data_IF_138222423904
#
_entry.id   IF_138222423904
#
_cell.length_a   1.000
_cell.length_b   1.000
_cell.length_c   1.000
_cell.angle_alpha   90.00
_cell.angle_beta   90.00
_cell.angle_gamma   90.00
#
_symmetry.space_group_name_H-M   'P 1'
#
loop_
_entity.id
_entity.type
_entity.pdbx_description
1 polymer ?
#
# COMPACT_ATOMS: atom_id res chain seq x y z
N UNK A 1 60.33 32.87 -16.72
CA UNK A 1 58.91 31.86 -16.96
C UNK A 1 58.41 31.85 -16.17
N UNK A 2 57.20 31.98 -16.42
CA UNK A 2 56.06 31.44 -15.23
C UNK A 2 55.68 29.89 -15.74
N UNK A 3 55.60 29.37 -14.65
CA UNK A 3 54.87 28.57 -15.26
C UNK A 3 53.32 28.12 -14.67
N UNK A 4 52.35 28.03 -15.65
CA UNK A 4 51.20 27.65 -15.22
C UNK A 4 50.99 26.35 -14.83
N UNK A 5 50.70 25.82 -13.60
CA UNK A 5 49.99 24.94 -13.17
C UNK A 5 48.82 24.94 -13.37
N UNK A 6 48.43 23.88 -14.55
CA UNK A 6 46.94 23.61 -14.69
C UNK A 6 46.40 23.09 -13.41
N UNK A 7 45.20 23.78 -12.83
CA UNK A 7 44.92 22.99 -11.32
C UNK A 7 43.73 22.11 -12.01
N UNK A 8 43.84 20.24 -11.44
CA UNK A 8 43.18 19.85 -11.94
C UNK A 8 42.04 19.19 -11.74
N UNK A 9 41.00 18.94 -12.62
CA UNK A 9 39.68 19.18 -12.65
C UNK A 9 39.26 17.94 -11.44
N UNK A 10 38.46 18.40 -10.33
CA UNK A 10 38.11 17.40 -9.66
C UNK A 10 37.09 16.75 -9.91
N UNK A 11 37.29 15.14 -10.29
CA UNK A 11 36.35 14.32 -10.95
C UNK A 11 35.31 14.40 -10.25
N UNK A 12 33.89 14.73 -10.40
CA UNK A 12 32.81 14.67 -9.89
C UNK A 12 32.67 13.26 -8.94
N UNK A 13 32.61 13.19 -7.35
CA UNK A 13 32.12 12.63 -6.92
C UNK A 13 31.50 11.57 -6.96
N UNK A 14 31.75 10.44 -7.38
CA UNK A 14 30.50 9.69 -7.12
C UNK A 14 30.25 8.87 -6.00
N UNK A 15 28.76 9.67 -6.43
CA UNK A 15 27.45 9.30 -4.91
C UNK A 15 27.32 7.59 -4.68
N UNK A 16 28.04 7.22 -3.55
CA UNK A 16 27.59 5.73 -3.26
C UNK A 16 26.06 5.98 -3.01
N UNK A 17 25.77 4.92 -3.86
CA UNK A 17 23.91 4.70 -3.32
C UNK A 17 23.69 4.67 -2.16
N UNK A 18 23.11 5.26 -1.89
CA UNK A 18 22.66 5.02 0.20
C UNK A 18 21.85 3.67 0.20
N UNK A 19 23.08 3.16 1.25
CA UNK A 19 22.66 1.38 1.51
C UNK A 19 21.25 1.15 1.69
N UNK A 20 20.31 2.52 2.00
CA UNK A 20 19.05 2.23 1.92
C UNK A 20 17.75 2.52 0.42
N UNK A 21 18.69 2.86 -0.20
CA UNK A 21 17.91 3.24 -1.80
C UNK A 21 17.13 1.48 -2.45
N UNK A 22 16.30 1.73 -2.52
CA UNK A 22 15.52 0.53 -2.51
C UNK A 22 14.80 -0.51 -1.60
N UNK A 23 15.57 0.13 -0.85
CA UNK A 23 14.93 -0.87 0.68
C UNK A 23 13.54 -0.13 0.89
N UNK A 24 12.49 -1.01 0.61
CA UNK A 24 11.05 -1.41 0.52
C UNK A 24 10.36 -2.21 1.69
N UNK A 25 9.14 -1.49 2.70
CA UNK A 25 8.32 -2.45 3.27
C UNK A 25 7.19 -2.01 2.91
N UNK A 26 6.71 -2.81 2.10
CA UNK A 26 5.31 -2.68 2.08
C UNK A 26 3.96 -3.73 1.98
N UNK A 27 2.91 -2.88 2.68
CA UNK A 27 2.23 -3.55 3.06
C UNK A 27 0.79 -3.32 1.84
N UNK A 28 0.18 -4.67 1.64
CA UNK A 28 -0.74 -4.41 0.35
C UNK A 28 -2.27 -4.73 1.62
N UNK A 29 -3.37 -4.06 1.45
CA UNK A 29 -4.54 -3.99 2.46
C UNK A 29 -5.58 -4.25 2.36
N UNK A 30 -6.33 -5.25 2.18
CA UNK A 30 -7.55 -5.14 1.27
C UNK A 30 -8.66 -5.44 1.78
N UNK A 31 -9.58 -4.87 1.27
CA UNK A 31 -10.91 -5.16 1.64
C UNK A 31 -12.03 -6.48 1.00
N UNK A 32 -11.71 -7.24 2.23
CA UNK A 32 -12.77 -8.24 1.69
C UNK A 32 -14.18 -8.47 1.74
N UNK A 33 -14.82 -7.52 1.53
CA UNK A 33 -16.17 -7.34 1.32
C UNK A 33 -16.94 -8.14 0.48
N UNK A 34 -18.04 -8.17 0.23
CA UNK A 34 -18.88 -8.99 -1.38
C UNK A 34 -18.74 -7.66 -2.38
N UNK A 35 -18.48 -6.27 -2.10
CA UNK A 35 -18.72 -5.59 -3.25
C UNK A 35 -17.04 -5.54 -3.70
N UNK A 36 -15.94 -5.64 -2.67
CA UNK A 36 -14.53 -6.12 -3.50
C UNK A 36 -14.27 -7.12 -3.75
N UNK A 37 -15.24 -8.14 -4.16
CA UNK A 37 -14.71 -9.51 -5.14
C UNK A 37 -14.11 -9.17 -6.41
N UNK A 38 -14.77 -8.25 -7.04
CA UNK A 38 -13.92 -8.41 -9.10
C UNK A 38 -12.82 -8.14 -8.98
N UNK A 39 -12.23 -6.80 -7.66
CA UNK A 39 -10.75 -6.43 -7.35
C UNK A 39 -10.27 -7.32 -6.48
N UNK A 40 -10.87 -8.10 -5.97
CA UNK A 40 -9.80 -9.35 -5.43
C UNK A 40 -9.62 -10.96 -6.26
N UNK A 41 -10.72 -10.83 -6.79
CA UNK A 41 -10.19 -11.98 -7.79
C UNK A 41 -9.33 -11.45 -8.88
N UNK A 42 -9.31 -10.45 -9.26
CA UNK A 42 -8.04 -10.26 -10.36
C UNK A 42 -6.82 -10.16 -9.48
N UNK A 43 -6.41 -9.65 -8.33
CA UNK A 43 -4.97 -9.86 -7.82
C UNK A 43 -4.96 -11.56 -7.43
N UNK A 44 -5.83 -12.44 -6.94
CA UNK A 44 -5.62 -13.77 -6.69
C UNK A 44 -5.29 -14.26 -8.38
N UNK A 45 -5.91 -13.81 -9.50
CA UNK A 45 -5.14 -14.41 -10.75
C UNK A 45 -4.10 -14.12 -11.45
N UNK A 46 -3.90 -13.16 -11.11
CA UNK A 46 -2.43 -12.44 -11.23
C UNK A 46 -0.97 -12.85 -10.42
N UNK A 47 -1.46 -12.54 -9.16
CA UNK A 47 -0.76 -12.72 -8.01
C UNK A 47 0.61 -13.81 -8.36
N UNK A 48 0.59 -14.69 -9.37
CA UNK A 48 1.69 -15.74 -9.39
C UNK A 48 2.99 -15.46 -10.43
N UNK A 49 2.25 -14.49 -10.79
CA UNK A 49 3.09 -13.41 -11.77
C UNK A 49 3.75 -12.21 -11.23
N UNK A 50 2.72 -11.93 -10.65
CA UNK A 50 3.31 -10.15 -10.31
C UNK A 50 4.09 -10.53 -9.04
N UNK A 51 4.04 -11.07 -7.76
CA UNK A 51 4.70 -11.50 -6.90
C UNK A 51 6.63 -11.80 -7.28
N UNK A 52 6.50 -12.81 -8.40
CA UNK A 52 8.20 -12.99 -8.32
C UNK A 52 8.55 -11.49 -9.12
N UNK A 53 7.85 -10.63 -10.54
CA UNK A 53 8.30 -9.53 -10.73
C UNK A 53 8.46 -8.12 -9.86
N UNK A 54 8.04 -8.24 -8.85
CA UNK A 54 7.99 -7.45 -7.88
C UNK A 54 9.27 -7.77 -7.32
N UNK A 55 9.62 -9.05 -6.52
CA UNK A 55 10.84 -9.27 -5.79
C UNK A 55 11.97 -9.55 -6.83
N UNK A 56 11.70 -9.81 -8.34
CA UNK A 56 13.35 -9.52 -8.93
C UNK A 56 13.32 -8.26 -9.68
N UNK A 57 12.86 -7.28 -9.33
CA UNK A 57 12.83 -5.68 -9.57
C UNK A 57 13.33 -5.46 -8.40
N UNK A 58 12.83 -5.74 -7.29
CA UNK A 58 13.37 -5.15 -5.90
C UNK A 58 13.76 -6.19 -4.94
N UNK A 59 15.02 -6.84 -4.67
CA UNK A 59 15.39 -7.74 -4.00
C UNK A 59 15.59 -7.23 -2.32
N UNK A 60 15.47 -5.93 -2.18
CA UNK A 60 15.28 -5.34 -0.66
C UNK A 60 13.85 -5.36 -0.50
N UNK A 61 12.79 -5.70 -1.35
CA UNK A 61 10.99 -6.00 -0.87
C UNK A 61 11.04 -6.37 0.07
N UNK A 62 10.00 -6.21 0.77
CA UNK A 62 9.37 -6.88 1.90
C UNK A 62 7.83 -6.59 1.65
N UNK A 63 7.01 -7.75 1.23
CA UNK A 63 5.76 -7.52 1.33
C UNK A 63 4.61 -8.09 3.01
N UNK A 64 3.74 -7.37 3.12
CA UNK A 64 2.85 -7.61 4.21
C UNK A 64 1.74 -7.51 3.45
N UNK A 65 0.70 -8.84 3.47
CA UNK A 65 -0.93 -8.56 3.29
C UNK A 65 -2.15 -8.81 4.81
N UNK A 66 -2.61 -7.63 4.35
CA UNK A 66 -3.75 -7.28 5.43
C UNK A 66 -5.18 -7.93 4.71
N UNK A 67 -5.77 -9.06 5.05
CA UNK A 67 -7.00 -9.02 4.60
C UNK A 67 -8.43 -8.79 5.41
N UNK A 68 -8.71 -7.68 5.11
CA UNK A 68 -9.73 -7.05 6.46
C UNK A 68 -11.53 -6.86 6.12
N UNK A 69 -12.54 -6.92 6.89
CA UNK A 69 -13.67 -6.75 6.91
C UNK A 69 -14.18 -5.83 7.73
N UNK A 70 -15.29 -6.09 8.61
CA UNK A 70 -16.01 -5.09 9.43
C UNK A 70 -15.72 -5.95 10.78
N UNK A 71 -16.63 -5.07 12.02
CA UNK A 71 -16.62 -5.83 12.97
C UNK A 71 -17.62 -6.67 12.95
N UNK A 72 -18.91 -6.31 12.39
CA UNK A 72 -19.42 -7.48 12.33
C UNK A 72 -19.08 -8.73 11.53
N UNK A 73 -18.04 -9.46 11.51
CA UNK A 73 -17.15 -10.31 11.09
C UNK A 73 -16.25 -10.73 12.02
N UNK A 74 -16.02 -10.44 13.39
CA UNK A 74 -15.32 -10.30 14.72
C UNK A 74 -16.08 -11.66 15.06
N UNK A 75 -15.31 -12.49 16.24
CA UNK A 75 -16.26 -13.73 16.49
C UNK A 75 -16.20 -13.00 18.14
N UNK A 76 -15.36 -11.34 18.44
CA UNK A 76 -15.42 -11.11 19.57
C UNK A 76 -14.95 -9.76 19.74
N UNK A 77 -14.58 -8.72 20.13
CA UNK A 77 -13.76 -7.93 20.85
C UNK A 77 -12.30 -8.62 20.31
N UNK A 78 -11.69 -9.86 21.01
CA UNK A 78 -10.49 -9.91 21.41
C UNK A 78 -10.43 -11.04 20.28
N UNK A 79 -10.88 -11.57 19.47
CA UNK A 79 -10.96 -12.22 18.51
C UNK A 79 -11.72 -12.20 16.96
N UNK A 80 -10.60 -11.53 16.49
CA UNK A 80 -11.29 -10.79 14.84
C UNK A 80 -11.68 -12.26 14.09
N UNK A 81 -11.04 -13.37 14.23
CA UNK A 81 -11.63 -14.55 13.34
C UNK A 81 -11.13 -14.02 12.05
N UNK A 82 -12.14 -14.21 10.85
CA UNK A 82 -11.71 -13.78 9.59
C UNK A 82 -12.04 -12.36 8.96
N UNK A 83 -12.41 -11.44 9.98
CA UNK A 83 -12.62 -9.89 10.33
C UNK A 83 -11.05 -9.54 10.08
N UNK A 84 -10.28 -9.86 10.56
CA UNK A 84 -8.64 -9.68 10.54
C UNK A 84 -7.52 -10.48 9.85
N UNK A 85 -7.28 -11.01 8.99
CA UNK A 85 -6.57 -11.78 8.59
C UNK A 85 -4.88 -10.87 7.94
N UNK A 86 -4.13 -11.38 8.91
CA UNK A 86 -2.52 -10.80 8.12
C UNK A 86 -1.43 -12.12 8.15
N UNK A 87 -0.89 -11.62 7.12
CA UNK A 87 0.42 -12.05 6.64
C UNK A 87 1.79 -11.14 7.37
N UNK A 88 2.63 -11.08 8.08
CA UNK A 88 3.83 -10.62 8.75
C UNK A 88 4.70 -10.30 6.76
N UNK A 89 5.42 -8.62 7.57
CA UNK A 89 6.38 -8.46 6.09
C UNK A 89 7.41 -9.41 6.06
N UNK A 90 7.41 -10.16 4.69
CA UNK A 90 8.02 -11.20 4.30
C UNK A 90 8.50 -11.11 2.97
N UNK A 91 9.86 -11.59 2.73
CA UNK A 91 10.10 -11.97 1.23
C UNK A 91 9.69 -13.08 0.62
N UNK A 92 9.56 -14.03 1.56
CA UNK A 92 8.60 -15.31 0.67
C UNK A 92 7.94 -15.56 -0.09
N UNK A 93 8.00 -15.57 -1.30
CA UNK A 93 6.77 -15.37 -2.41
C UNK A 93 5.71 -16.79 -2.43
N UNK A 94 5.93 -17.81 -1.95
CA UNK A 94 5.13 -18.73 -1.42
C UNK A 94 4.39 -18.59 -0.63
N UNK A 95 4.67 -18.00 0.87
CA UNK A 95 3.88 -17.79 1.11
C UNK A 95 3.08 -16.53 0.94
N UNK A 96 3.33 -15.72 0.71
CA UNK A 96 2.51 -14.12 -0.22
C UNK A 96 1.24 -14.77 -0.80
N UNK A 97 1.95 -15.84 -2.34
CA UNK A 97 0.67 -16.17 -3.10
C UNK A 97 -0.37 -16.93 -2.57
N UNK A 98 0.39 -18.09 -1.38
CA UNK A 98 -0.60 -18.93 -0.56
C UNK A 98 -1.43 -18.01 0.79
N UNK A 99 -1.07 -16.95 0.94
CA UNK A 99 -1.91 -16.38 1.30
C UNK A 99 -2.95 -15.53 0.73
N UNK A 100 -2.89 -14.76 0.18
CA UNK A 100 -3.74 -14.45 -0.91
C UNK A 100 -4.50 -14.85 -1.39
N UNK A 101 -4.37 -15.95 -2.23
CA UNK A 101 -5.22 -17.51 -2.69
C UNK A 101 -6.34 -17.48 -1.19
N UNK A 102 -5.79 -17.96 0.03
CA UNK A 102 -6.80 -18.41 1.02
C UNK A 102 -7.58 -17.39 1.34
N UNK A 103 -7.01 -16.23 1.40
CA UNK A 103 -7.66 -15.37 2.70
C UNK A 103 -8.87 -14.99 2.40
N UNK A 104 -10.07 -15.27 2.96
CA UNK A 104 -11.30 -15.30 3.45
C UNK A 104 -12.56 -14.04 3.04
N UNK A 105 -12.95 -14.02 2.41
CA UNK A 105 -14.22 -13.35 2.24
C UNK A 105 -14.93 -12.92 3.54
N UNK A 106 -15.54 -11.78 3.54
CA UNK A 106 -16.11 -10.96 4.62
C UNK A 106 -17.43 -10.74 4.29
N UNK A 107 -18.56 -10.35 5.12
CA UNK A 107 -19.59 -9.94 4.87
C UNK A 107 -20.10 -8.29 4.76
N UNK A 108 -19.37 -7.86 5.47
CA UNK A 108 -19.54 -6.35 6.22
C UNK A 108 -21.18 -6.30 6.64
N UNK A 109 -21.34 -5.38 7.52
CA UNK A 109 -22.62 -5.27 8.05
C UNK A 109 -23.34 -4.26 8.15
N UNK A 110 -22.54 -3.30 7.38
CA UNK A 110 -23.66 -1.55 7.46
C UNK A 110 -22.60 -1.05 6.28
N UNK A 111 -23.19 0.20 5.96
CA UNK A 111 -22.01 0.92 4.94
C UNK A 111 -20.50 1.34 5.11
N UNK A 112 -20.08 1.33 6.68
CA UNK A 112 -19.17 1.71 6.85
C UNK A 112 -18.26 0.43 7.78
N UNK A 113 -16.70 0.44 7.45
CA UNK A 113 -16.05 -0.68 7.48
C UNK A 113 -14.98 -0.12 8.55
N UNK A 114 -14.19 -1.13 9.20
CA UNK A 114 -13.14 -1.18 10.55
C UNK A 114 -11.34 -0.19 9.57
N UNK A 115 -11.99 1.01 9.20
CA UNK A 115 -10.54 0.96 8.52
C UNK A 115 -10.03 1.68 9.38
N UNK A 116 -10.15 2.19 10.81
CA UNK A 116 -9.61 3.17 11.37
C UNK A 116 -9.02 1.60 12.35
N UNK A 117 -9.57 0.74 12.48
CA UNK A 117 -8.70 -0.14 13.17
C UNK A 117 -7.57 -0.95 12.38
N UNK A 118 -7.76 -0.87 11.26
CA UNK A 118 -6.78 -1.38 10.15
C UNK A 118 -5.46 -0.59 9.96
N UNK A 119 -6.12 1.18 10.48
CA UNK A 119 -5.16 2.30 10.04
C UNK A 119 -4.03 1.80 11.36
N UNK A 120 -4.71 1.62 12.07
CA UNK A 120 -4.06 0.97 13.81
C UNK A 120 -3.37 0.33 14.03
N UNK A 121 -3.91 -0.81 13.66
CA UNK A 121 -2.97 -2.33 13.23
C UNK A 121 -1.89 -2.25 12.23
N UNK A 122 -1.82 -1.88 11.77
CA UNK A 122 -0.64 -1.62 10.63
C UNK A 122 0.40 -0.72 11.41
N UNK A 123 0.07 0.22 11.53
CA UNK A 123 0.76 1.44 12.27
C UNK A 123 1.51 1.25 13.39
N UNK A 124 0.89 0.00 14.66
CA UNK A 124 1.36 -0.26 15.22
C UNK A 124 1.79 -1.46 15.29
N UNK A 125 1.59 -2.29 14.99
CA UNK A 125 1.66 -3.77 14.66
C UNK A 125 2.94 -4.49 13.85
N UNK A 126 2.67 -3.66 12.49
CA UNK A 126 3.82 -4.39 11.76
C UNK A 126 5.36 -4.45 12.00
N UNK A 127 5.97 -5.11 11.97
CA UNK A 127 7.38 -4.92 11.96
C UNK A 127 8.17 -4.15 11.21
N UNK A 128 8.08 -2.93 10.32
CA UNK A 128 8.90 -2.06 9.91
C UNK A 128 10.58 -1.70 10.47
N UNK A 129 11.37 -2.17 8.79
CA UNK A 129 12.52 -1.57 9.37
C UNK A 129 13.17 -0.58 9.04
N UNK A 130 14.29 -0.11 10.04
CA UNK A 130 14.78 0.89 10.15
C UNK A 130 15.62 1.56 8.96
N UNK A 131 15.31 2.50 8.51
CA UNK A 131 15.65 3.05 7.20
C UNK A 131 15.23 2.78 5.68
N UNK A 132 13.57 1.63 5.83
CA UNK A 132 13.20 1.32 4.59
C UNK A 132 11.94 2.18 4.50
N UNK A 133 11.78 2.72 2.89
CA UNK A 133 10.74 3.02 2.53
C UNK A 133 9.38 2.46 3.39
N UNK A 134 8.43 2.89 3.37
CA UNK A 134 7.71 2.24 4.49
C UNK A 134 5.91 2.79 3.93
N UNK A 135 5.55 1.76 3.12
CA UNK A 135 3.89 1.84 2.23
C UNK A 135 3.30 1.18 2.30
N UNK A 136 1.92 1.64 2.52
CA UNK A 136 0.80 0.85 2.27
C UNK A 136 -0.12 1.38 1.70
N UNK A 137 -0.82 0.42 0.56
CA UNK A 137 -1.74 0.41 -0.41
C UNK A 137 -2.51 -0.06 0.09
N UNK A 138 -4.06 0.47 0.39
CA UNK A 138 -4.87 0.53 0.83
C UNK A 138 -6.12 0.15 -0.33
N UNK A 139 -6.66 -0.66 -1.42
CA UNK A 139 -7.89 -1.18 -1.57
C UNK A 139 -8.95 -1.30 -0.99
N UNK A 140 -9.87 -0.62 -0.84
CA UNK A 140 -11.16 -0.35 -0.17
C UNK A 140 -12.26 0.53 -1.14
N UNK A 141 -13.33 0.76 -0.54
CA UNK A 141 -14.70 1.13 -1.23
C UNK A 141 -16.00 1.37 -0.70
N UNK A 142 -15.35 1.85 0.73
CA UNK A 142 -16.24 2.29 2.61
C UNK A 142 -15.40 3.40 2.73
N UNK A 143 -15.85 3.73 4.03
CA UNK A 143 -15.20 4.86 4.57
C UNK A 143 -15.02 3.96 6.22
N UNK A 144 -14.39 4.88 7.00
CA UNK A 144 -14.24 4.12 8.55
C UNK A 144 -15.80 4.61 9.38
N UNK A 145 -15.48 3.73 10.42
CA UNK A 145 -16.56 4.24 11.68
C UNK A 145 -16.02 5.21 12.27
N UNK A 146 -16.99 5.88 12.70
CA UNK A 146 -16.76 7.15 13.81
C UNK A 146 -16.48 6.96 15.26
N UNK A 147 -15.88 7.56 15.95
CA UNK A 147 -15.96 7.44 17.26
C UNK A 147 -17.46 7.23 18.06
N UNK A 148 -17.60 6.66 18.68
CA UNK A 148 -18.81 5.64 19.45
C UNK A 148 -19.25 5.02 18.55
N UNK A 149 -18.66 4.39 17.81
CA UNK A 149 -19.83 3.36 17.31
C UNK A 149 -19.88 2.36 17.84
N UNK A 150 -21.02 1.37 17.69
CA UNK A 150 -21.37 0.25 18.66
C UNK A 150 -21.96 -0.88 17.53
N UNK A 151 -21.52 -2.35 17.41
CA UNK A 151 -22.39 -3.37 17.02
C UNK A 151 -22.59 -4.46 18.04
N UNK A 152 -23.55 -4.75 18.35
CA UNK A 152 -24.59 -6.02 18.64
C UNK A 152 -23.35 -6.91 19.69
N UNK A 153 -22.70 -5.74 20.84
CA UNK A 153 -21.98 -6.56 21.92
C UNK A 153 -20.82 -7.17 21.81
N UNK A 154 -20.21 -6.94 20.27
CA UNK A 154 -18.59 -7.14 19.63
C UNK A 154 -17.68 -5.35 20.01
N UNK A 155 -18.66 -4.69 19.62
CA UNK A 155 -17.74 -3.54 20.38
C UNK A 155 -19.04 -2.34 20.56
N UNK A 156 -18.31 -1.81 21.46
CA UNK A 156 -19.31 -1.03 22.33
C UNK A 156 -18.39 0.53 22.50
N UNK A 157 -19.36 1.52 22.02
CA UNK A 157 -18.25 2.82 21.74
C UNK A 157 -16.94 2.95 21.39
N UNK A 158 -16.80 2.33 20.29
CA UNK A 158 -15.66 2.41 19.72
C UNK A 158 -14.85 3.45 19.94
N UNK A 159 -13.10 3.91 20.41
CA UNK A 159 -12.84 5.25 20.67
C UNK A 159 -11.65 5.07 19.30
N UNK A 160 -11.33 4.73 18.35
CA UNK A 160 -10.30 4.73 17.45
C UNK A 160 -10.82 6.11 16.61
N UNK A 161 -10.34 7.17 16.20
CA UNK A 161 -10.27 8.16 15.73
C UNK A 161 -8.89 7.66 14.62
N UNK A 162 -9.57 7.77 13.10
CA UNK A 162 -8.83 7.14 12.05
C UNK A 162 -7.87 8.89 12.20
N UNK A 163 -7.90 9.41 12.18
CA UNK A 163 -7.28 10.82 12.09
C UNK A 163 -5.92 10.91 13.11
N UNK A 164 -6.19 10.56 14.21
CA UNK A 164 -5.47 10.22 15.43
C UNK A 164 -4.13 9.63 15.03
N UNK A 165 -4.83 8.01 14.42
CA UNK A 165 -4.15 6.81 13.41
C UNK A 165 -2.92 7.31 12.79
N UNK A 166 -3.79 8.22 11.84
CA UNK A 166 -3.09 8.26 10.40
C UNK A 166 -1.82 9.40 10.68
N UNK A 167 -2.42 10.68 11.76
CA UNK A 167 -1.16 11.01 12.27
C UNK A 167 -0.22 10.61 12.83
N UNK A 168 0.06 9.54 14.14
CA UNK A 168 1.09 8.52 14.31
C UNK A 168 1.61 7.48 12.89
N UNK A 169 1.01 7.39 12.20
CA UNK A 169 1.69 6.84 11.08
C UNK A 169 2.70 7.75 10.09
N UNK A 170 2.11 8.81 9.79
CA UNK A 170 3.00 9.82 8.80
C UNK A 170 3.74 10.25 10.52
N UNK A 171 3.89 10.17 11.60
CA UNK A 171 5.34 10.82 12.09
C UNK A 171 6.04 9.62 12.28
N UNK A 172 5.71 8.13 12.16
CA UNK A 172 6.57 7.01 11.64
C UNK A 172 6.97 7.00 10.31
N UNK A 173 6.93 7.99 9.29
CA UNK A 173 7.18 7.64 8.22
C UNK A 173 6.40 7.11 7.05
N UNK A 174 5.03 6.45 7.89
CA UNK A 174 4.65 5.25 7.11
C UNK A 174 3.22 6.27 5.77
N UNK A 175 3.61 5.63 4.57
CA UNK A 175 2.90 6.59 3.75
C UNK A 175 1.45 5.38 3.19
N UNK A 176 0.34 6.46 3.57
CA UNK A 176 -0.66 5.35 2.99
C UNK A 176 -1.01 5.48 1.79
N UNK A 177 -1.21 5.07 0.32
CA UNK A 177 -1.72 5.12 -0.73
C UNK A 177 -2.94 4.28 -0.93
N UNK A 178 -3.84 5.01 -1.55
CA UNK A 178 -4.98 4.43 -1.68
C UNK A 178 -5.73 4.63 -2.96
N UNK A 179 -6.30 3.38 -3.42
CA UNK A 179 -6.89 2.98 -4.32
C UNK A 179 -8.22 2.88 -4.04
N UNK A 180 -8.88 4.45 -4.53
CA UNK A 180 -10.52 4.55 -4.26
C UNK A 180 -11.00 4.09 -5.37
N UNK A 181 -12.42 3.28 -4.75
CA UNK A 181 -12.89 2.42 -5.74
C UNK A 181 -14.52 2.90 -5.48
N UNK A 182 -14.79 3.63 -4.71
CA UNK A 182 -16.41 4.22 -4.52
C UNK A 182 -16.12 5.79 -4.71
N UNK A 183 -16.40 6.41 -5.66
CA UNK A 183 -16.60 8.10 -5.65
C UNK A 183 -17.05 8.38 -4.31
N UNK A 184 -17.94 8.35 -3.78
CA UNK A 184 -18.81 8.89 -2.57
C UNK A 184 -17.66 9.17 -1.40
N UNK A 185 -16.71 8.29 -1.24
CA UNK A 185 -15.23 8.05 -0.67
C UNK A 185 -14.44 8.52 -0.96
N UNK A 186 -14.42 9.30 -1.69
CA UNK A 186 -13.02 9.98 -2.43
C UNK A 186 -12.60 10.80 -1.39
N UNK A 187 -13.53 11.59 -0.62
CA UNK A 187 -12.90 12.76 -0.02
C UNK A 187 -11.64 12.33 1.54
N UNK A 188 -12.48 10.91 1.82
CA UNK A 188 -11.76 10.69 2.85
C UNK A 188 -10.42 9.74 2.34
N UNK A 189 -10.45 9.31 1.61
CA UNK A 189 -8.97 8.49 0.82
C UNK A 189 -8.49 9.57 0.94
N UNK A 190 -8.34 10.52 0.02
CA UNK A 190 -7.71 11.95 0.12
C UNK A 190 -7.25 12.47 1.29
N UNK A 191 -7.97 13.04 1.86
CA UNK A 191 -7.79 13.21 3.37
C UNK A 191 -6.48 12.01 4.39
N UNK A 192 -7.05 10.88 4.05
CA UNK A 192 -6.34 9.71 4.61
C UNK A 192 -4.52 10.27 3.91
N UNK A 193 -4.64 9.94 2.78
CA UNK A 193 -3.36 10.08 2.08
C UNK A 193 -2.67 11.37 2.07
N UNK A 194 -3.20 12.23 2.33
CA UNK A 194 -2.37 13.62 2.23
C UNK A 194 -1.90 13.72 3.58
N UNK A 195 -2.93 13.28 4.39
CA UNK A 195 -2.07 13.53 6.27
C UNK A 195 -0.78 12.49 6.33
N UNK A 196 -0.60 11.37 5.26
CA UNK A 196 0.51 10.93 5.71
C UNK A 196 1.64 10.59 4.55
N UNK A 197 1.57 11.40 3.79
CA UNK A 197 2.12 12.18 2.80
C UNK A 197 2.38 10.72 1.33
N UNK A 198 1.09 10.19 1.29
CA UNK A 198 1.07 9.50 0.02
C UNK A 198 0.06 9.40 -0.64
N UNK A 199 -0.39 8.76 -1.76
CA UNK A 199 -0.74 9.05 -3.26
C UNK A 199 -2.17 8.52 -3.36
N UNK A 200 -3.02 9.01 -3.67
CA UNK A 200 -5.05 9.09 -3.38
C UNK A 200 -5.10 8.64 -5.11
N UNK A 201 -5.51 7.04 -5.29
CA UNK A 201 -5.50 7.26 -7.39
C UNK A 201 -7.48 6.54 -7.02
N UNK A 202 -8.17 6.93 -7.96
CA UNK A 202 -9.68 7.23 -7.90
C UNK A 202 -9.29 5.50 -9.17
N UNK A 203 -10.13 5.07 -9.15
CA UNK A 203 -9.45 3.30 -9.77
C UNK A 203 -11.02 2.66 -10.39
N UNK A 204 -11.52 1.90 -10.87
CA UNK A 204 -12.93 1.33 -11.28
C UNK A 204 -12.42 0.34 -11.88
N UNK A 205 -11.64 -0.25 -12.72
CA UNK A 205 -11.21 -1.52 -13.95
C UNK A 205 -10.70 -2.19 -13.23
N UNK A 206 -11.47 -3.46 -12.36
CA UNK A 206 -11.40 -4.24 -11.33
C UNK A 206 -9.86 -5.15 -11.88
N UNK A 207 -10.19 -5.68 -12.96
CA UNK A 207 -9.28 -6.13 -14.46
C UNK A 207 -7.61 -5.80 -14.32
N UNK A 208 -7.46 -4.61 -14.06
CA UNK A 208 -6.21 -3.82 -13.89
C UNK A 208 -5.78 -4.06 -12.17
N UNK A 209 -6.45 -4.11 -11.31
CA UNK A 209 -5.97 -4.08 -9.53
C UNK A 209 -4.56 -3.96 -9.65
N UNK A 210 -3.86 -5.59 -10.24
CA UNK A 210 -2.61 -5.87 -9.84
C UNK A 210 -1.43 -4.99 -10.85
N UNK A 211 -2.11 -4.18 -11.64
CA UNK A 211 -1.16 -3.18 -12.55
C UNK A 211 -1.04 -1.91 -11.58
N UNK A 212 -1.86 -1.88 -10.56
CA UNK A 212 -2.37 -0.93 -9.87
C UNK A 212 -1.31 -1.38 -8.55
N UNK A 213 -0.75 -2.25 -8.12
CA UNK A 213 -0.56 -2.71 -6.75
C UNK A 213 1.13 -2.48 -7.49
N UNK A 214 1.72 -3.20 -8.68
CA UNK A 214 2.54 -2.94 -9.14
C UNK A 214 2.97 -1.37 -9.59
N UNK A 215 2.21 -0.61 -10.00
CA UNK A 215 2.68 0.83 -9.91
C UNK A 215 3.01 1.80 -8.67
N UNK A 216 2.33 0.89 -7.66
CA UNK A 216 2.50 1.62 -6.43
C UNK A 216 3.75 0.93 -5.67
N UNK A 217 4.20 -0.30 -5.71
CA UNK A 217 5.91 -0.75 -5.49
C UNK A 217 6.35 -0.65 -6.51
N UNK A 218 6.77 -0.22 -7.56
CA UNK A 218 7.50 0.03 -8.75
C UNK A 218 7.98 1.83 -8.07
N UNK A 219 7.08 2.49 -7.73
CA UNK A 219 6.97 4.23 -7.87
C UNK A 219 8.53 4.08 -6.25
N UNK A 220 7.93 3.58 -5.22
CA UNK A 220 8.84 3.08 -3.96
C UNK A 220 9.89 2.68 -4.18
N UNK A 221 10.01 1.92 -5.09
CA UNK A 221 11.36 1.34 -5.05
C UNK A 221 13.00 2.14 -4.82
N UNK A 222 12.70 3.03 -5.33
CA UNK A 222 14.51 3.81 -5.45
C UNK A 222 14.70 3.70 -6.83
N UNK A 223 15.92 3.74 -7.43
CA UNK A 223 16.51 4.00 -8.33
C UNK A 223 16.50 2.66 -8.79
N UNK A 224 16.75 1.10 -8.17
CA UNK A 224 16.42 0.14 -8.86
C UNK A 224 15.60 -0.17 -9.64
N UNK A 225 14.20 0.45 -9.58
CA UNK A 225 12.99 -0.07 -10.09
C UNK A 225 12.94 1.58 -11.37
N UNK A 226 13.32 2.32 -10.81
CA UNK A 226 12.39 3.41 -12.05
C UNK A 226 12.42 3.05 -13.46
N UNK A 227 13.55 2.30 -13.85
CA UNK A 227 13.98 1.93 -15.71
C UNK A 227 12.48 1.43 -15.57
N UNK A 228 12.34 0.46 -14.72
CA UNK A 228 10.93 -0.89 -14.55
C UNK A 228 9.51 -0.28 -14.43
N UNK A 229 10.01 1.13 -13.60
CA UNK A 229 8.70 1.84 -13.46
C UNK A 229 8.04 2.56 -14.69
N UNK A 230 9.29 3.33 -15.74
CA UNK A 230 8.97 4.13 -16.96
C UNK A 230 8.73 3.24 -17.61
N UNK A 231 9.31 2.25 -17.98
CA UNK A 231 9.20 0.97 -19.26
C UNK A 231 7.28 0.84 -19.27
N UNK A 232 6.99 0.64 -18.03
CA UNK A 232 5.98 -0.03 -17.76
C UNK A 232 4.70 1.24 -18.07
N UNK A 233 4.91 2.37 -17.07
CA UNK A 233 4.25 3.43 -18.07
C UNK A 233 4.11 3.81 -19.03
N UNK A 234 5.01 3.85 -19.99
CA UNK A 234 5.39 3.81 -21.42
C UNK A 234 4.44 2.82 -21.80
N UNK A 235 4.17 1.27 -21.71
CA UNK A 235 3.22 0.94 -22.07
C UNK A 235 1.53 1.01 -21.94
N UNK A 236 1.41 1.77 -20.98
CA UNK A 236 -0.12 2.44 -20.73
C UNK A 236 -0.56 3.44 -21.06
N UNK A 237 0.79 3.83 -21.74
CA UNK A 237 0.61 5.64 -22.45
C UNK A 237 -1.05 5.43 -23.51
N UNK A 238 -1.87 4.36 -24.08
CA UNK A 238 -3.13 4.19 -24.99
C UNK A 238 -4.21 4.21 -23.68
N UNK A 239 -3.71 3.54 -22.51
CA UNK A 239 -4.58 3.23 -21.37
C UNK A 239 -5.10 4.57 -20.46
N UNK A 240 -6.20 5.39 -20.49
CA UNK A 240 -6.26 6.50 -19.69
C UNK A 240 -6.37 6.27 -18.54
N UNK A 241 -7.11 5.12 -18.00
CA UNK A 241 -6.84 5.31 -16.19
C UNK A 241 -5.75 4.71 -15.62
N UNK A 242 -4.71 3.69 -16.55
CA UNK A 242 -2.87 2.97 -15.63
C UNK A 242 -2.29 4.66 -16.10
N UNK A 243 -2.32 5.47 -17.26
CA UNK A 243 -1.68 6.66 -17.29
C UNK A 243 -2.02 7.21 -16.33
N UNK A 244 -3.23 7.73 -15.86
CA UNK A 244 -3.81 8.63 -14.97
C UNK A 244 -2.83 7.93 -13.27
N UNK A 245 -3.25 6.33 -12.94
CA UNK A 245 -2.32 5.88 -11.81
C UNK A 245 -0.86 5.90 -12.11
N UNK A 246 -0.04 5.88 -13.05
CA UNK A 246 1.43 5.75 -13.22
C UNK A 246 1.87 7.75 -13.26
N UNK A 247 0.90 8.70 -13.05
CA UNK A 247 1.17 10.20 -13.71
C UNK A 247 1.15 10.57 -12.28
N UNK A 248 0.33 9.94 -11.48
CA UNK A 248 0.03 10.21 -9.54
C UNK A 248 0.97 9.34 -8.85
N UNK A 249 1.73 8.74 -9.28
CA UNK A 249 3.18 8.20 -8.96
C UNK A 249 4.55 8.25 -9.34
N UNK A 250 4.24 9.24 -10.05
CA UNK A 250 5.60 9.63 -11.09
C UNK A 250 6.15 10.10 -9.98
N UNK A 251 5.70 11.32 -9.20
CA UNK A 251 6.10 12.10 -7.66
C UNK A 251 7.19 11.55 -6.83
N UNK A 252 6.78 9.73 -6.73
CA UNK A 252 7.78 8.76 -5.87
C UNK A 252 9.11 8.59 -6.57
N UNK A 253 8.84 8.68 -7.88
CA UNK A 253 10.20 8.18 -8.67
C UNK A 253 11.11 8.79 -8.67
N UNK A 254 12.08 8.67 -7.55
CA UNK A 254 13.57 9.20 -7.42
C UNK A 254 14.50 9.54 -8.54
N UNK A 255 14.93 10.47 -8.62
CA UNK A 255 16.29 10.67 -9.57
C UNK A 255 17.67 10.11 -8.82
#
# INVERSE_FOLDING_TARGET
>A
MRTNLIKAKELPKVVEPSTTDGMLDMVIAFDTTGSMSAYINAVKTHVKELVPKLFSSNPDLRISIVAFGDYCDMRSKDNFGKAYQVLDLTNDENKIIKFINEAQDTSGGDGDEFYELVIKKITEETAWREGSTKAVLLIADAAPHKVGYSYKGIISNAQIDWREEAKKASELGIKFDTMTINPIFVGWYKELSAMTNGISVPFKNSSKTSQVVEAAALSRGGTRTKALYEATMDFFKGDAEMTAVYNAYSKEVTD
#
